data_IF_803115148711
#
_entry.id   IF_803115148711
#
_cell.length_a   1.000
_cell.length_b   1.000
_cell.length_c   1.000
_cell.angle_alpha   90.00
_cell.angle_beta   90.00
_cell.angle_gamma   90.00
#
_symmetry.space_group_name_H-M   'P 1'
#
loop_
_entity.id
_entity.type
_entity.pdbx_description
1 polymer ?
#
# COMPACT_ATOMS: atom_id res chain seq x y z
N UNK A 1 7.47 -23.43 15.14
CA UNK A 1 7.47 -21.79 14.94
C UNK A 1 7.45 -21.32 13.74
N UNK A 2 7.18 -21.81 12.39
CA UNK A 2 6.85 -21.34 11.19
C UNK A 2 5.56 -20.42 11.07
N UNK A 3 4.29 -21.46 11.77
CA UNK A 3 3.32 -20.29 12.16
C UNK A 3 3.02 -19.35 12.58
N UNK A 4 4.18 -19.65 13.88
CA UNK A 4 4.51 -18.12 14.39
C UNK A 4 4.68 -16.60 13.72
N UNK A 5 5.80 -17.27 12.83
CA UNK A 5 6.35 -16.19 12.10
C UNK A 5 5.54 -15.97 10.95
N UNK A 6 4.88 -16.97 10.40
CA UNK A 6 2.98 -16.28 9.46
C UNK A 6 2.36 -15.16 10.43
N UNK A 7 1.89 -15.82 11.61
CA UNK A 7 1.22 -14.65 12.51
C UNK A 7 1.83 -13.26 12.06
N UNK A 8 2.91 -13.22 12.14
CA UNK A 8 3.74 -12.11 13.05
C UNK A 8 3.74 -11.04 11.64
N UNK A 9 4.09 -11.81 10.58
CA UNK A 9 4.10 -11.24 9.30
C UNK A 9 3.14 -10.69 9.18
N UNK A 10 2.03 -11.21 9.22
CA UNK A 10 0.32 -10.83 8.72
C UNK A 10 0.57 -9.41 9.16
N UNK A 11 0.63 -9.62 10.83
CA UNK A 11 0.18 -8.57 11.65
C UNK A 11 1.58 -7.10 11.59
N UNK A 12 2.42 -7.44 10.85
CA UNK A 12 3.61 -6.52 10.54
C UNK A 12 2.64 -6.15 8.97
N UNK A 13 2.33 -6.78 8.59
CA UNK A 13 1.51 -5.84 6.83
C UNK A 13 0.36 -5.05 7.33
N UNK A 14 -0.42 -5.66 7.99
CA UNK A 14 -1.48 -4.70 8.62
C UNK A 14 -1.40 -3.46 9.32
N UNK A 15 0.11 -3.17 10.33
CA UNK A 15 0.62 -2.37 10.55
C UNK A 15 1.17 -1.31 9.82
N UNK A 16 1.81 -1.87 8.80
CA UNK A 16 2.08 -0.63 8.05
C UNK A 16 1.12 -0.25 6.91
N UNK A 17 0.24 -0.95 6.93
CA UNK A 17 -1.31 -0.63 6.01
C UNK A 17 -2.13 0.63 7.04
N UNK A 18 -1.78 0.85 8.33
CA UNK A 18 -2.05 1.36 9.32
C UNK A 18 -1.24 2.56 9.36
N UNK A 19 0.30 2.16 9.43
CA UNK A 19 0.93 3.64 8.93
C UNK A 19 0.84 4.29 8.00
N UNK A 20 0.72 3.55 6.65
CA UNK A 20 0.76 4.26 5.40
C UNK A 20 -0.95 4.87 5.31
N UNK A 21 -1.79 4.46 5.88
CA UNK A 21 -3.02 5.49 5.97
C UNK A 21 -3.05 6.68 6.78
N UNK A 22 -2.50 6.68 8.43
CA UNK A 22 -1.69 7.59 8.84
C UNK A 22 -0.73 8.34 7.72
N UNK A 23 0.07 8.18 7.14
CA UNK A 23 1.13 9.55 6.54
C UNK A 23 0.07 9.79 5.30
N UNK A 24 -0.88 8.87 4.68
CA UNK A 24 -1.51 9.65 3.68
C UNK A 24 -2.61 10.99 4.08
N UNK A 25 -3.57 10.40 5.17
CA UNK A 25 -3.96 11.25 5.77
C UNK A 25 -3.73 12.69 6.84
N UNK A 26 -2.73 12.12 7.06
CA UNK A 26 -1.51 13.55 7.66
C UNK A 26 -1.06 14.41 6.61
N UNK A 27 -0.66 14.08 5.57
CA UNK A 27 0.07 14.69 4.38
C UNK A 27 -1.56 15.60 3.75
N UNK A 28 -2.74 14.52 3.84
CA UNK A 28 -3.77 15.54 3.49
C UNK A 28 -4.31 17.14 4.22
N UNK A 29 -4.08 16.74 5.50
CA UNK A 29 -3.89 17.56 6.56
C UNK A 29 -3.48 18.42 6.49
N UNK A 30 -1.90 18.74 6.31
CA UNK A 30 -0.89 19.74 6.21
C UNK A 30 -1.69 20.13 4.79
N UNK A 31 -1.47 19.57 4.08
CA UNK A 31 -2.19 20.46 2.26
C UNK A 31 -3.43 21.13 2.86
N UNK A 32 -4.19 20.69 3.60
CA UNK A 32 -5.88 21.71 3.59
C UNK A 32 -5.49 22.54 4.77
N UNK A 33 -4.57 22.64 5.73
CA UNK A 33 -4.33 23.77 6.57
C UNK A 33 -3.64 24.73 6.12
N UNK A 34 -2.77 24.39 4.94
CA UNK A 34 -1.68 25.25 4.64
C UNK A 34 -1.45 25.59 3.02
N UNK A 35 -3.18 25.84 2.54
CA UNK A 35 -3.56 25.53 1.25
C UNK A 35 -3.25 27.14 0.68
N UNK A 36 -2.45 28.05 1.08
CA UNK A 36 -2.32 29.48 0.78
C UNK A 36 -1.40 30.31 1.60
N UNK A 37 -1.19 29.71 3.01
CA UNK A 37 -0.04 30.32 3.89
C UNK A 37 1.44 29.85 3.64
N UNK A 38 1.89 29.17 2.23
CA UNK A 38 3.20 29.13 1.66
C UNK A 38 3.41 29.55 0.44
N UNK A 39 2.68 30.53 0.10
CA UNK A 39 3.06 31.77 -0.86
C UNK A 39 4.88 32.17 -0.62
N UNK A 40 5.27 32.10 0.51
CA UNK A 40 6.61 32.42 1.27
C UNK A 40 7.13 31.03 1.52
N UNK A 41 6.76 29.92 0.90
CA UNK A 41 7.74 28.58 1.02
C UNK A 41 8.31 28.00 -0.42
N UNK A 42 9.56 28.34 -1.11
CA UNK A 42 9.63 28.08 -2.30
C UNK A 42 9.71 26.85 -2.71
N UNK A 43 9.59 25.81 -2.16
CA UNK A 43 9.45 24.38 -2.48
C UNK A 43 7.75 23.40 -2.56
N UNK A 44 7.35 23.94 -2.00
CA UNK A 44 5.64 23.30 -2.18
C UNK A 44 4.67 23.63 -3.04
N UNK A 45 4.43 25.50 -2.65
CA UNK A 45 4.01 26.18 -3.72
C UNK A 45 4.69 26.35 -5.13
N UNK A 46 5.95 26.08 -5.09
CA UNK A 46 6.31 26.20 -6.90
C UNK A 46 5.71 25.01 -7.14
N UNK A 47 6.08 23.89 -6.75
CA UNK A 47 5.57 22.82 -7.54
C UNK A 47 3.76 22.67 -7.89
N UNK A 48 3.15 22.96 -7.61
CA UNK A 48 1.68 23.36 -7.54
C UNK A 48 1.62 24.46 -8.77
N UNK A 49 2.31 25.20 -8.34
CA UNK A 49 2.38 26.44 -9.72
C UNK A 49 3.11 26.30 -10.76
N UNK A 50 4.19 25.37 -10.69
CA UNK A 50 4.56 24.81 -11.66
C UNK A 50 4.01 24.23 -12.29
N UNK A 51 3.88 22.79 -12.10
CA UNK A 51 1.80 22.12 -12.20
C UNK A 51 1.43 22.93 -12.84
N UNK A 52 0.27 23.75 -12.66
CA UNK A 52 -0.44 24.66 -13.06
C UNK A 52 0.43 25.49 -14.50
N UNK A 53 1.17 25.71 -14.05
CA UNK A 53 1.41 26.75 -15.17
C UNK A 53 2.24 25.79 -16.58
N UNK A 54 2.71 24.89 -16.24
CA UNK A 54 2.74 23.78 -17.52
C UNK A 54 2.03 23.24 -17.94
N UNK A 55 0.42 23.11 -17.18
CA UNK A 55 -0.77 22.78 -17.66
C UNK A 55 -1.13 24.12 -18.27
N UNK A 56 -1.28 25.45 -17.96
CA UNK A 56 -1.35 26.55 -18.36
C UNK A 56 -2.77 27.11 -17.85
N UNK A 57 -3.04 26.24 -16.70
CA UNK A 57 -4.12 26.53 -15.88
C UNK A 57 -4.41 28.25 -15.27
N UNK A 58 -5.39 28.63 -15.47
CA UNK A 58 -5.64 29.93 -14.79
C UNK A 58 -5.58 29.39 -13.12
N UNK A 59 -5.41 30.46 -11.99
CA UNK A 59 -5.26 30.75 -10.87
C UNK A 59 -6.48 30.42 -9.79
N UNK A 60 -7.20 30.67 -10.60
CA UNK A 60 -8.60 29.44 -10.06
C UNK A 60 -8.61 28.49 -9.90
N UNK A 61 -8.28 27.97 -11.29
CA UNK A 61 -8.53 26.05 -11.37
C UNK A 61 -7.23 25.68 -10.90
N UNK A 62 -5.81 26.03 -10.75
CA UNK A 62 -4.80 25.67 -9.72
C UNK A 62 -5.28 24.94 -7.97
N UNK A 63 -6.52 26.26 -7.33
CA UNK A 63 -6.79 26.17 -6.68
C UNK A 63 -8.19 24.85 -6.47
N UNK A 64 -8.59 24.71 -7.56
CA UNK A 64 -9.55 23.47 -7.17
C UNK A 64 -8.79 22.21 -7.56
N UNK A 65 -7.44 22.17 -8.07
CA UNK A 65 -6.70 21.28 -8.56
C UNK A 65 -6.07 20.75 -7.29
N UNK A 66 -5.29 21.84 -6.47
CA UNK A 66 -4.93 21.34 -5.08
C UNK A 66 -6.37 20.72 -4.07
N UNK A 67 -7.57 21.19 -4.09
CA UNK A 67 -8.23 20.78 -3.47
C UNK A 67 -8.72 19.42 -3.80
N UNK A 68 -8.37 19.04 -5.58
CA UNK A 68 -8.35 17.65 -5.83
C UNK A 68 -8.08 16.33 -5.42
N UNK A 69 -6.51 17.39 -5.09
CA UNK A 69 -5.18 16.33 -4.74
C UNK A 69 -5.73 16.06 -3.11
N UNK A 70 -6.02 16.84 -2.47
CA UNK A 70 -6.35 16.80 -1.11
C UNK A 70 -7.46 15.94 -1.23
N UNK A 71 -8.78 15.95 -1.70
CA UNK A 71 -9.39 14.93 -1.75
C UNK A 71 -8.82 13.72 -2.07
N UNK A 72 -8.34 13.04 -3.17
CA UNK A 72 -7.63 11.93 -3.71
C UNK A 72 -6.49 11.64 -2.54
N UNK A 73 -5.90 12.28 -1.67
CA UNK A 73 -5.09 11.42 -0.96
C UNK A 73 -6.12 11.03 0.73
N UNK A 74 -7.15 11.92 0.55
CA UNK A 74 -8.16 11.44 2.13
C UNK A 74 -9.25 10.32 1.82
N UNK A 75 -9.38 9.81 0.16
CA UNK A 75 -9.72 9.24 -0.50
C UNK A 75 -9.29 7.71 -0.22
N UNK A 76 -7.69 7.96 -0.65
CA UNK A 76 -6.58 6.77 -0.49
C UNK A 76 -6.56 6.36 0.96
N UNK A 77 -6.54 7.64 2.04
CA UNK A 77 -5.85 7.01 3.35
C UNK A 77 -7.70 6.47 3.75
N UNK A 78 -8.86 6.96 3.52
CA UNK A 78 -10.05 6.34 3.90
C UNK A 78 -10.33 5.03 3.77
N UNK A 79 -9.61 4.57 2.17
CA UNK A 79 -9.90 3.58 1.84
C UNK A 79 -8.84 2.07 2.46
N UNK A 80 -7.86 2.79 2.78
CA UNK A 80 -6.44 2.05 3.58
C UNK A 80 -7.28 1.76 5.15
N UNK A 81 -7.86 2.88 5.44
CA UNK A 81 -8.58 2.42 7.05
C UNK A 81 -9.89 1.45 6.86
N UNK A 82 -10.42 1.76 5.54
CA UNK A 82 -11.70 0.83 5.69
C UNK A 82 -11.40 -0.65 5.68
N UNK A 83 -10.01 -0.78 4.39
CA UNK A 83 -9.60 -2.25 4.30
C UNK A 83 -8.82 -2.58 5.80
N UNK A 84 -8.22 -1.86 7.16
CA UNK A 84 -8.28 -2.36 7.87
C UNK A 84 -9.31 -3.16 8.79
N UNK A 85 -10.77 -2.02 8.88
CA UNK A 85 -12.07 -2.06 9.41
C UNK A 85 -12.81 -3.75 9.00
N UNK A 86 -12.86 -3.55 7.73
CA UNK A 86 -13.09 -4.40 7.04
C UNK A 86 -12.82 -6.01 7.33
N UNK A 87 -11.17 -5.96 7.45
CA UNK A 87 -10.46 -7.14 7.82
C UNK A 87 -10.87 -7.15 9.17
N UNK A 88 -11.40 -6.51 10.15
CA UNK A 88 -11.25 -6.77 11.18
C UNK A 88 -12.01 -7.18 11.61
N UNK A 89 -13.36 -6.39 11.28
CA UNK A 89 -14.53 -7.07 11.57
C UNK A 89 -15.13 -8.84 10.61
N UNK A 90 -14.00 -9.03 9.65
CA UNK A 90 -14.26 -10.54 9.16
C UNK A 90 -13.62 -10.98 10.01
N UNK A 91 -12.29 -11.12 10.41
CA UNK A 91 -11.80 -11.83 11.46
C UNK A 91 -12.96 -11.79 12.75
N UNK A 92 -13.23 -10.71 13.43
CA UNK A 92 -14.12 -10.91 14.52
C UNK A 92 -15.62 -11.78 14.04
N UNK A 93 -15.75 -12.10 13.06
CA UNK A 93 -17.00 -12.43 12.74
C UNK A 93 -17.22 -13.89 12.35
N UNK A 94 -15.77 -14.28 11.55
CA UNK A 94 -15.63 -15.56 10.99
C UNK A 94 -14.35 -16.41 11.17
N UNK A 95 -13.56 -15.64 12.29
CA UNK A 95 -12.45 -15.88 12.99
C UNK A 95 -11.18 -16.25 11.56
N UNK A 96 -11.44 -16.07 10.49
CA UNK A 96 -10.56 -16.02 9.27
C UNK A 96 -10.93 -14.69 8.67
N UNK A 97 -9.72 -13.86 7.92
CA UNK A 97 -9.58 -12.82 6.74
C UNK A 97 -9.28 -13.29 5.63
N UNK A 98 -10.13 -12.79 4.61
CA UNK A 98 -9.44 -12.93 3.15
C UNK A 98 -8.03 -11.91 3.12
N UNK A 99 -7.03 -12.43 2.72
CA UNK A 99 -5.79 -11.39 2.89
C UNK A 99 -5.95 -11.04 1.11
N UNK A 100 -7.08 -11.05 0.32
CA UNK A 100 -7.11 -10.84 -0.82
C UNK A 100 -6.75 -9.09 -0.94
N UNK A 101 -8.08 -8.79 -0.04
CA UNK A 101 -8.51 -7.23 0.30
C UNK A 101 -7.12 -6.34 0.87
N UNK A 102 -6.21 -6.72 1.53
CA UNK A 102 -4.53 -6.57 1.62
C UNK A 102 -3.80 -6.30 0.50
N UNK A 103 -3.84 -7.21 -0.46
CA UNK A 103 -3.30 -6.91 -1.60
C UNK A 103 -3.13 -5.88 -2.61
N UNK A 104 -5.11 -5.76 -2.32
CA UNK A 104 -5.43 -4.54 -3.13
C UNK A 104 -5.22 -3.12 -2.91
N UNK A 105 -5.47 -2.90 -1.80
CA UNK A 105 -5.15 -2.21 -0.73
C UNK A 105 -3.44 -1.50 -0.93
N UNK A 106 -2.26 -2.80 -0.69
CA UNK A 106 -0.61 -2.17 -0.94
C UNK A 106 -0.95 -1.89 -2.42
N UNK A 107 -1.68 -2.79 -3.50
CA UNK A 107 -1.36 -2.26 -5.05
C UNK A 107 -1.81 -0.39 -4.88
N UNK A 108 -3.21 -0.13 -4.14
CA UNK A 108 -3.99 1.09 -4.44
C UNK A 108 -2.28 1.76 -3.57
N UNK A 109 -2.16 1.46 -2.76
CA UNK A 109 -1.15 2.84 -1.90
C UNK A 109 0.04 2.86 -2.59
N UNK A 110 1.15 1.78 -3.11
CA UNK A 110 1.84 1.44 -4.38
C UNK A 110 1.74 2.37 -5.48
N UNK A 111 0.39 2.64 -6.34
CA UNK A 111 0.02 3.72 -7.23
C UNK A 111 0.26 4.78 -6.99
N UNK A 112 -0.77 4.94 -5.51
CA UNK A 112 -0.83 6.38 -5.69
C UNK A 112 0.40 7.26 -4.94
N UNK A 113 1.74 6.41 -3.90
CA UNK A 113 2.45 6.73 -3.80
C UNK A 113 3.80 6.65 -5.33
N UNK A 114 3.79 6.28 -6.29
CA UNK A 114 3.97 5.88 -7.73
C UNK A 114 3.56 7.69 -7.99
N UNK A 115 2.59 7.57 -8.08
CA UNK A 115 1.75 9.12 -8.72
C UNK A 115 2.26 10.12 -8.13
N UNK A 116 2.24 10.12 -6.81
CA UNK A 116 2.55 11.59 -6.01
C UNK A 116 4.42 11.49 -6.02
N UNK A 117 4.95 10.78 -6.39
CA UNK A 117 6.35 10.60 -7.05
C UNK A 117 7.06 11.97 -8.02
N UNK A 118 5.93 11.97 -9.31
CA UNK A 118 6.02 12.41 -10.54
C UNK A 118 6.32 13.82 -10.53
N UNK A 119 5.50 14.62 -9.53
CA UNK A 119 6.36 16.08 -9.01
C UNK A 119 7.62 16.02 -8.72
N UNK A 120 7.68 15.20 -7.61
CA UNK A 120 9.46 14.89 -7.54
C UNK A 120 10.42 15.03 -8.45
N UNK A 121 10.15 14.29 -9.27
CA UNK A 121 11.40 14.01 -10.52
C UNK A 121 11.60 15.33 -11.37
N UNK A 122 10.46 16.15 -11.40
CA UNK A 122 10.48 17.46 -12.29
C UNK A 122 11.16 18.41 -11.60
N UNK A 123 11.00 18.58 -9.78
CA UNK A 123 11.57 19.97 -9.46
C UNK A 123 12.36 19.54 -8.12
N UNK A 124 13.84 18.43 -7.97
CA UNK A 124 14.95 18.40 -7.44
C UNK A 124 14.53 17.37 -6.27
N UNK A 125 15.05 16.37 -6.47
CA UNK A 125 15.04 14.82 -5.70
C UNK A 125 15.03 15.22 -4.15
N UNK A 126 14.71 16.41 -3.49
CA UNK A 126 14.55 16.49 -2.10
C UNK A 126 12.74 15.71 -1.63
N UNK A 127 12.15 15.82 -3.01
CA UNK A 127 10.32 15.64 -2.43
C UNK A 127 10.39 14.05 -2.76
N UNK A 128 11.54 13.17 -3.48
CA UNK A 128 11.46 12.17 -3.47
C UNK A 128 11.79 11.25 -2.79
N UNK A 129 12.38 11.59 -1.35
CA UNK A 129 12.64 10.83 -0.19
C UNK A 129 12.04 10.42 0.34
N UNK A 130 10.53 11.52 0.33
CA UNK A 130 9.33 11.17 1.46
C UNK A 130 8.70 9.98 0.45
N UNK A 131 8.29 9.97 -0.83
CA UNK A 131 7.60 9.06 -1.65
C UNK A 131 8.41 7.40 -1.99
N UNK A 132 9.82 7.88 -1.89
CA UNK A 132 10.72 6.57 -1.61
C UNK A 132 10.58 5.69 -0.83
N UNK A 133 10.25 6.58 0.72
CA UNK A 133 9.44 5.85 1.87
C UNK A 133 8.28 5.01 1.88
N UNK A 134 7.45 5.55 1.08
CA UNK A 134 5.83 5.32 1.10
C UNK A 134 6.11 4.15 0.15
N UNK A 135 7.26 3.95 -0.77
CA UNK A 135 7.26 3.33 -1.67
C UNK A 135 7.58 1.92 -0.99
N UNK A 136 8.64 1.93 -0.77
CA UNK A 136 9.50 0.73 0.43
C UNK A 136 8.55 0.19 1.60
N UNK A 137 8.00 1.23 2.25
CA UNK A 137 6.98 0.67 3.24
C UNK A 137 5.85 -0.24 2.45
N UNK A 138 5.14 -0.12 1.20
CA UNK A 138 4.30 -0.87 0.42
C UNK A 138 5.11 -2.31 0.19
N UNK A 139 6.23 -2.30 -0.63
CA UNK A 139 7.01 -3.13 -0.74
C UNK A 139 7.61 -4.50 0.52
N UNK A 140 7.65 -3.55 1.54
CA UNK A 140 8.00 -4.32 2.77
C UNK A 140 6.80 -5.05 3.32
N UNK A 141 5.78 -4.10 3.36
CA UNK A 141 4.23 -4.88 3.53
C UNK A 141 3.98 -5.80 2.61
N UNK A 142 3.75 -5.64 1.14
CA UNK A 142 4.00 -6.81 0.33
C UNK A 142 4.83 -8.15 0.64
N UNK A 143 5.90 -7.91 0.86
CA UNK A 143 6.80 -8.86 0.99
C UNK A 143 6.10 -9.91 2.40
N UNK A 144 6.01 -8.99 3.17
CA UNK A 144 5.49 -9.39 4.84
C UNK A 144 4.32 -10.39 4.33
N UNK A 145 3.27 -10.38 3.59
CA UNK A 145 1.86 -10.66 3.34
C UNK A 145 1.89 -11.83 1.99
N UNK A 146 2.92 -11.77 1.38
CA UNK A 146 3.39 -13.01 0.66
C UNK A 146 4.11 -14.12 1.80
N UNK A 147 4.87 -13.56 2.45
CA UNK A 147 5.47 -14.74 3.80
C UNK A 147 4.82 -15.14 4.57
N UNK A 148 3.66 -14.36 5.07
CA UNK A 148 2.45 -14.54 6.08
C UNK A 148 1.65 -15.63 5.26
N UNK A 149 1.19 -15.77 3.71
CA UNK A 149 0.62 -16.57 3.26
C UNK A 149 1.33 -17.92 3.38
N UNK A 150 2.42 -18.07 4.10
CA UNK A 150 3.36 -19.58 3.05
C UNK A 150 3.69 -19.80 1.77
N UNK A 151 3.55 -18.45 0.76
CA UNK A 151 3.95 -18.95 -0.82
C UNK A 151 5.37 -19.11 -0.97
N UNK A 152 6.35 -19.06 0.27
CA UNK A 152 7.49 -18.87 0.21
C UNK A 152 8.34 -20.17 0.92
N UNK A 153 7.06 -20.59 1.81
CA UNK A 153 7.21 -21.80 2.26
C UNK A 153 6.60 -22.95 1.72
N UNK A 154 6.84 -23.68 0.62
CA UNK A 154 6.44 -24.53 0.06
C UNK A 154 6.95 -26.16 0.76
N UNK A 155 5.37 -26.18 1.72
CA UNK A 155 5.43 -28.14 1.79
C UNK A 155 5.47 -28.38 0.73
N UNK A 156 6.55 -29.43 0.78
CA UNK A 156 6.71 -30.71 -0.33
C UNK A 156 5.39 -31.18 0.00
N UNK A 157 4.64 -31.23 -0.40
CA UNK A 157 3.83 -32.35 -0.65
C UNK A 157 4.10 -33.86 -0.69
N UNK A 158 3.79 -34.82 0.02
CA UNK A 158 4.49 -36.11 -0.41
C UNK A 158 4.03 -36.38 -1.40
N UNK A 159 4.76 -36.76 -2.26
CA UNK A 159 4.80 -37.46 -3.55
C UNK A 159 3.91 -38.44 -3.28
N UNK A 160 2.63 -38.32 -4.10
CA UNK A 160 2.20 -39.65 -3.90
C UNK A 160 2.94 -40.65 -4.33
N UNK A 161 2.98 -41.90 -3.67
CA UNK A 161 3.98 -43.08 -4.18
C UNK A 161 2.47 -43.70 -4.48
N UNK A 162 2.91 -43.53 -6.15
CA UNK A 162 2.00 -44.70 -6.41
C UNK A 162 1.49 -45.97 -5.85
N UNK A 163 0.88 -46.95 -5.15
CA UNK A 163 0.84 -48.40 -4.99
C UNK A 163 1.55 -49.16 -5.93
N UNK A 164 3.00 -49.75 -5.21
CA UNK A 164 3.55 -50.56 -6.25
C UNK A 164 2.12 -51.82 -6.59
N UNK A 165 1.68 -51.82 -7.41
CA UNK A 165 1.23 -53.22 -7.74
C UNK A 165 2.25 -54.67 -7.48
N UNK A 166 2.07 -55.09 -6.11
CA UNK A 166 2.17 -56.79 -5.84
C UNK A 166 1.33 -57.28 -6.37
N UNK A 167 2.02 -57.56 -8.17
CA UNK A 167 1.50 -58.59 -8.44
C UNK A 167 1.73 -59.88 -8.48
N UNK A 168 1.42 -60.35 -7.18
CA UNK A 168 1.25 -61.93 -6.84
C UNK A 168 1.81 -62.99 -7.81
N UNK A 169 2.71 -63.36 -7.37
CA UNK A 169 3.47 -64.41 -7.76
C UNK A 169 2.67 -65.93 -6.82
N UNK A 170 1.42 -66.21 -7.71
CA UNK A 170 1.51 -67.72 -7.24
C UNK A 170 1.23 -68.28 -8.27
N UNK A 171 1.78 -69.29 -8.52
CA UNK A 171 1.83 -70.87 -8.84
C UNK A 171 0.83 -71.07 -9.96
N UNK A 172 1.42 -71.93 -10.68
CA UNK A 172 1.28 -73.39 -11.75
C UNK A 172 2.68 -73.94 -12.16
#
# INVERSE_FOLDING_TARGET
MAAILGRAARVGAYLIILLLAAVWTVAALETLTRPLLDIGRPAVGDVIISIASALSLPPHAALLFALLLVMLKLLVGAFLLATLICAAYEKLRWGASDDAMLDVALFIAAMASAASALPGLTHGGELLQSVIGELMLCLIASGLAIYGRGYLVRREQPRATRPQEAGVIRLA
#
